data_IF_869529124200
#
_entry.id   IF_869529124200
#
_cell.length_a   1.000
_cell.length_b   1.000
_cell.length_c   1.000
_cell.angle_alpha   90.00
_cell.angle_beta   90.00
_cell.angle_gamma   90.00
#
_symmetry.space_group_name_H-M   'P 1'
#
loop_
_entity.id
_entity.type
_entity.pdbx_description
1 polymer ?
#
# COMPACT_ATOMS: atom_id res chain seq x y z
N UNK A 1 -3.58 25.77 -5.62
CA UNK A 1 -2.93 24.73 -6.25
C UNK A 1 -3.38 22.84 -5.66
N UNK A 2 -3.84 22.06 -6.47
CA UNK A 2 -3.87 21.00 -6.27
C UNK A 2 -2.90 20.38 -5.59
N UNK A 3 -2.65 19.56 -4.30
CA UNK A 3 -1.41 18.86 -4.11
C UNK A 3 -1.55 17.53 -4.06
N UNK A 4 -0.60 17.08 -5.50
CA UNK A 4 -0.07 15.65 -5.80
C UNK A 4 0.14 14.93 -4.69
N UNK A 5 -0.81 13.77 -4.34
CA UNK A 5 -0.18 12.72 -3.15
C UNK A 5 0.10 11.12 -3.72
N UNK A 6 -0.06 10.74 -5.37
CA UNK A 6 0.72 9.99 -5.98
C UNK A 6 0.33 9.96 -7.23
N UNK A 7 1.69 9.96 -7.79
CA UNK A 7 1.78 9.51 -9.42
C UNK A 7 3.06 8.63 -9.84
N UNK A 8 2.01 7.87 -10.64
CA UNK A 8 2.49 6.36 -11.85
C UNK A 8 2.94 6.78 -13.02
N UNK A 9 4.16 6.92 -13.07
CA UNK A 9 4.66 7.21 -14.26
C UNK A 9 4.95 5.79 -15.56
N UNK A 10 4.73 5.44 -16.33
CA UNK A 10 5.41 4.27 -17.25
C UNK A 10 5.59 3.24 -16.25
N UNK A 11 4.72 2.82 -14.87
CA UNK A 11 4.84 1.75 -14.34
C UNK A 11 4.41 0.39 -14.97
N UNK A 12 5.67 -0.54 -14.73
CA UNK A 12 5.51 -2.24 -14.89
C UNK A 12 5.96 -2.43 -14.38
N UNK A 13 4.86 -3.88 -14.10
CA UNK A 13 5.22 -5.32 -13.35
C UNK A 13 5.06 -6.61 -13.95
N UNK A 14 6.29 -7.22 -14.00
CA UNK A 14 6.17 -8.14 -14.49
C UNK A 14 6.91 -9.33 -13.74
N UNK A 15 5.81 -10.58 -13.25
CA UNK A 15 6.42 -11.40 -12.55
C UNK A 15 5.80 -12.65 -13.21
N UNK A 16 6.64 -13.78 -12.97
CA UNK A 16 6.38 -15.32 -13.70
C UNK A 16 6.12 -15.17 -15.49
N UNK A 17 7.12 -14.15 -16.59
CA UNK A 17 7.23 -14.39 -17.35
C UNK A 17 5.45 -13.25 -17.77
N UNK A 18 5.13 -13.06 -16.69
CA UNK A 18 3.52 -12.48 -17.09
C UNK A 18 3.40 -11.00 -16.81
N UNK A 19 3.37 -10.08 -17.75
CA UNK A 19 2.93 -8.49 -17.40
C UNK A 19 1.82 -8.32 -16.42
N UNK A 20 1.84 -8.02 -15.19
CA UNK A 20 0.47 -8.06 -14.50
C UNK A 20 0.17 -6.73 -14.43
N UNK A 21 1.38 -5.37 -14.65
CA UNK A 21 1.01 -4.08 -14.90
C UNK A 21 1.85 -3.48 -16.15
N UNK A 22 1.50 -2.81 -17.08
CA UNK A 22 1.62 -2.60 -18.35
C UNK A 22 1.11 -0.89 -18.52
N UNK A 23 2.52 -0.25 -18.50
CA UNK A 23 2.09 1.26 -18.50
C UNK A 23 1.55 2.12 -17.90
N UNK A 24 1.35 2.16 -16.80
CA UNK A 24 0.26 2.51 -15.77
C UNK A 24 0.93 4.26 -15.58
N UNK A 25 -0.24 4.72 -16.07
CA UNK A 25 0.11 6.45 -15.89
C UNK A 25 -1.24 7.07 -15.28
N UNK A 26 -0.93 7.32 -14.08
CA UNK A 26 -2.54 8.59 -13.55
C UNK A 26 -1.74 9.28 -11.99
N UNK A 27 -2.58 9.78 -11.77
CA UNK A 27 -1.74 11.14 -10.56
C UNK A 27 -3.66 11.12 -9.80
N UNK A 28 -3.03 11.23 -8.49
CA UNK A 28 -4.17 11.09 -7.45
C UNK A 28 -3.67 12.63 -6.35
N UNK A 29 -5.00 13.36 -6.67
CA UNK A 29 -4.80 14.42 -6.27
C UNK A 29 -5.29 14.84 -4.76
N UNK A 30 -4.59 15.49 -3.41
CA UNK A 30 -5.61 15.87 -2.45
C UNK A 30 -7.16 16.28 -2.88
N UNK A 31 -8.11 15.83 -2.11
CA UNK A 31 -9.39 15.96 -2.00
C UNK A 31 -10.12 14.82 -2.86
N UNK A 32 -9.56 13.98 -3.61
CA UNK A 32 -9.92 13.16 -5.44
C UNK A 32 -10.62 11.89 -4.27
N UNK A 33 -11.34 11.80 -5.29
CA UNK A 33 -11.90 10.07 -5.11
C UNK A 33 -11.51 9.80 -6.85
N UNK A 34 -11.08 8.40 -6.79
CA UNK A 34 -10.87 8.03 -7.79
C UNK A 34 -11.29 6.50 -7.85
N UNK A 35 -11.76 6.29 -9.10
CA UNK A 35 -12.46 4.87 -9.11
C UNK A 35 -11.32 4.28 -10.28
N UNK A 36 -11.05 2.72 -9.84
CA UNK A 36 -10.11 2.01 -10.69
C UNK A 36 -10.60 0.57 -11.23
N UNK A 37 -10.79 0.62 -12.85
CA UNK A 37 -11.40 -0.41 -13.23
C UNK A 37 -10.61 -0.92 -13.79
N UNK A 38 -10.55 -2.90 -13.37
CA UNK A 38 -9.90 -3.75 -14.05
C UNK A 38 -10.18 -4.49 -14.81
N UNK A 39 -9.89 -5.62 -15.69
CA UNK A 39 -9.93 -6.40 -16.62
C UNK A 39 -9.32 -7.88 -15.72
N UNK A 40 -8.65 -7.72 -14.32
CA UNK A 40 -8.11 -8.38 -14.32
C UNK A 40 -7.63 -8.54 -12.62
N UNK A 41 -8.17 -9.27 -11.83
CA UNK A 41 -8.26 -9.29 -10.54
C UNK A 41 -6.25 -9.27 -10.52
N UNK A 42 -5.57 -10.10 -10.44
CA UNK A 42 -4.10 -10.34 -10.50
C UNK A 42 -3.79 -8.49 -10.79
N UNK A 43 -4.05 -7.65 -11.76
CA UNK A 43 -3.45 -6.38 -11.61
C UNK A 43 -4.05 -5.71 -10.96
N UNK A 44 -5.56 -5.29 -10.33
CA UNK A 44 -6.00 -5.18 -8.97
C UNK A 44 -5.09 -5.57 -8.09
N UNK A 45 -5.33 -6.74 -7.46
CA UNK A 45 -4.48 -6.79 -6.18
C UNK A 45 -2.43 -6.27 -6.27
N UNK A 46 -1.86 -6.40 -7.66
CA UNK A 46 -0.90 -5.91 -7.68
C UNK A 46 -0.16 -4.63 -7.39
N UNK A 47 -1.52 -3.65 -8.22
CA UNK A 47 -1.43 -2.22 -8.14
C UNK A 47 -1.30 -1.87 -6.63
N UNK A 48 -2.93 -2.57 -5.90
CA UNK A 48 -3.08 -2.13 -4.70
C UNK A 48 -1.58 -2.83 -3.78
N UNK A 49 -0.95 -3.65 -4.09
CA UNK A 49 0.79 -3.98 -3.40
C UNK A 49 1.91 -2.68 -3.62
N UNK A 50 1.13 -2.70 -5.12
CA UNK A 50 2.43 -1.03 -5.19
C UNK A 50 2.22 -0.01 -3.92
N UNK A 51 0.76 0.35 -4.00
CA UNK A 51 0.56 1.64 -3.22
C UNK A 51 0.13 1.55 -1.76
N UNK A 52 -0.06 0.32 -1.63
CA UNK A 52 -0.55 0.36 0.05
C UNK A 52 0.54 -0.51 0.79
N UNK A 53 1.41 -1.26 0.24
CA UNK A 53 2.53 -2.20 0.59
C UNK A 53 3.74 -2.01 0.01
N UNK A 54 4.09 -0.73 -0.91
CA UNK A 54 5.17 -0.65 -1.29
C UNK A 54 6.25 -1.71 -1.56
N UNK A 55 5.68 -2.33 -2.67
CA UNK A 55 6.00 -3.89 -3.05
C UNK A 55 7.14 -3.06 -4.44
N UNK A 56 7.83 -3.85 -4.69
CA UNK A 56 8.84 -3.26 -5.99
C UNK A 56 8.10 -3.43 -7.13
N UNK A 57 8.27 -2.20 -8.43
CA UNK A 57 8.15 -2.60 -9.49
C UNK A 57 9.30 -3.16 -10.75
N UNK A 58 9.01 -2.98 -11.61
CA UNK A 58 9.73 -3.62 -12.61
C UNK A 58 10.71 -2.55 -13.53
N UNK A 59 9.68 -1.70 -14.03
CA UNK A 59 10.05 -0.35 -14.51
C UNK A 59 9.28 0.83 -14.23
N UNK A 60 9.74 2.24 -14.70
CA UNK A 60 8.80 3.59 -14.32
C UNK A 60 9.01 4.03 -12.93
N UNK A 61 8.30 5.10 -12.89
CA UNK A 61 8.28 5.88 -11.68
C UNK A 61 7.25 5.85 -10.84
N UNK A 62 7.74 5.82 -9.48
CA UNK A 62 6.34 6.04 -8.27
C UNK A 62 6.50 7.03 -7.96
N UNK A 63 5.66 8.01 -7.48
CA UNK A 63 6.17 9.65 -6.76
C UNK A 63 5.11 9.69 -5.84
N UNK A 64 5.18 9.48 -4.59
CA UNK A 64 4.58 9.77 -3.12
C UNK A 64 4.79 11.04 -2.98
N UNK A 65 4.12 11.81 -2.69
CA UNK A 65 3.57 13.16 -2.00
C UNK A 65 5.32 14.15 -2.38
N UNK A 66 5.80 13.89 -3.58
CA UNK A 66 6.46 14.86 -4.15
C UNK A 66 7.66 14.00 -4.61
N UNK A 67 8.35 12.93 -4.18
CA UNK A 67 9.51 11.91 -3.41
C UNK A 67 9.18 10.89 -4.35
N UNK A 68 10.13 10.58 -4.86
CA UNK A 68 10.32 9.32 -6.05
C UNK A 68 10.32 7.80 -4.42
N UNK A 69 9.31 7.21 -4.91
CA UNK A 69 9.34 6.17 -3.56
C UNK A 69 9.50 4.84 -4.80
N UNK A 70 11.09 4.71 -4.82
CA UNK A 70 11.67 2.86 -5.38
C UNK A 70 11.65 2.32 -4.21
N UNK A 71 10.67 1.19 -3.88
CA UNK A 71 10.65 -0.11 -3.65
C UNK A 71 11.68 -0.37 -2.44
N UNK A 72 13.04 0.68 -1.81
CA UNK A 72 13.56 0.04 -1.13
C UNK A 72 13.65 0.93 0.47
N UNK A 73 13.03 1.99 0.61
CA UNK A 73 13.23 2.31 1.76
C UNK A 73 12.08 2.24 3.06
N UNK A 74 11.76 1.01 3.28
CA UNK A 74 11.10 0.86 4.56
C UNK A 74 11.57 2.22 5.56
N UNK A 75 12.85 2.45 5.61
CA UNK A 75 13.14 3.49 6.82
C UNK A 75 12.86 4.98 6.39
N UNK A 76 11.57 5.01 5.35
CA UNK A 76 11.43 6.76 5.10
C UNK A 76 10.12 7.22 5.86
N UNK A 77 8.98 6.13 6.59
CA UNK A 77 8.24 6.68 6.96
C UNK A 77 6.94 6.91 6.43
N UNK A 78 7.18 6.90 5.14
CA UNK A 78 6.52 7.49 3.49
C UNK A 78 5.22 5.92 3.60
N UNK A 79 5.39 5.13 3.76
CA UNK A 79 4.54 3.95 3.59
C UNK A 79 3.17 3.87 4.90
N UNK A 80 3.36 4.85 5.83
CA UNK A 80 2.50 4.92 7.07
C UNK A 80 1.26 5.67 6.53
N UNK A 81 1.65 6.79 5.20
CA UNK A 81 0.41 7.22 4.81
C UNK A 81 -0.56 6.78 4.07
N UNK A 82 -0.44 5.65 3.60
CA UNK A 82 -1.13 4.92 2.99
C UNK A 82 -2.31 3.61 3.71
N UNK A 83 -3.75 3.72 3.64
CA UNK A 83 -4.03 2.76 4.67
C UNK A 83 -5.03 1.99 3.68
N UNK A 84 -4.88 0.40 3.57
CA UNK A 84 -5.65 -0.40 2.80
C UNK A 84 -6.87 -0.55 3.36
N UNK A 85 -7.81 -0.82 2.72
CA UNK A 85 -9.05 -1.44 3.46
C UNK A 85 -9.38 -2.23 2.42
N UNK A 86 -9.21 -3.85 2.92
CA UNK A 86 -9.03 -5.27 1.82
C UNK A 86 -10.90 -6.03 2.10
N UNK A 87 -11.29 -6.34 0.97
CA UNK A 87 -12.11 -7.13 0.87
C UNK A 87 -12.30 -8.27 2.51
N UNK A 88 -11.60 -8.52 2.62
CA UNK A 88 -11.55 -9.85 3.96
C UNK A 88 -10.95 -8.81 5.11
N UNK A 89 -11.71 -9.26 5.85
CA UNK A 89 -11.28 -8.44 7.06
C UNK A 89 -9.75 -9.54 8.32
N UNK A 90 -8.97 -8.59 8.49
CA UNK A 90 -8.01 -9.30 8.61
C UNK A 90 -8.09 -9.82 10.00
N UNK A 91 -9.26 -9.97 10.76
CA UNK A 91 -9.49 -10.10 12.46
C UNK A 91 -8.56 -11.51 12.73
N UNK A 92 -7.70 -11.07 14.12
CA UNK A 92 -7.28 -12.04 14.56
C UNK A 92 -7.79 -13.00 15.95
N UNK A 93 -8.48 -13.79 15.49
CA UNK A 93 -9.28 -14.72 16.56
C UNK A 93 -8.95 -14.54 17.84
N UNK A 94 -9.65 -14.70 18.81
CA UNK A 94 -9.46 -15.04 20.18
C UNK A 94 -8.45 -13.53 20.55
N UNK A 95 -8.50 -12.35 20.15
CA UNK A 95 -8.23 -11.19 20.67
C UNK A 95 -9.41 -10.21 20.65
N UNK A 96 -9.94 -9.52 21.97
CA UNK A 96 -10.85 -8.31 21.66
C UNK A 96 -10.55 -7.25 20.29
N UNK A 97 -11.76 -6.50 20.41
CA UNK A 97 -11.96 -5.41 20.01
C UNK A 97 -10.74 -4.62 19.79
N UNK A 98 -10.78 -4.01 20.91
CA UNK A 98 -9.48 -3.23 20.91
C UNK A 98 -8.16 -3.38 20.75
N UNK A 99 -7.84 -5.07 20.85
CA UNK A 99 -6.72 -5.61 20.47
C UNK A 99 -6.56 -5.96 19.18
N UNK A 100 -7.57 -5.79 18.39
CA UNK A 100 -7.78 -5.96 17.24
C UNK A 100 -6.87 -4.43 16.36
N UNK A 101 -7.67 -3.37 16.99
CA UNK A 101 -7.48 -2.14 16.24
C UNK A 101 -5.98 -1.76 16.64
N UNK A 102 -5.34 -2.24 17.69
CA UNK A 102 -4.14 -1.60 18.18
C UNK A 102 -2.83 -2.39 17.33
N UNK A 103 -3.21 -3.67 17.68
CA UNK A 103 -2.27 -5.01 16.84
C UNK A 103 -1.23 -4.46 15.56
N UNK A 104 -2.10 -3.71 15.17
CA UNK A 104 -1.27 -3.20 13.99
C UNK A 104 -0.56 -1.84 14.00
N UNK A 105 -1.19 -0.98 15.08
CA UNK A 105 -0.67 0.54 15.59
C UNK A 105 0.81 0.48 15.92
N UNK A 106 1.02 -0.46 16.77
CA UNK A 106 2.01 -0.21 17.78
C UNK A 106 3.72 -0.79 17.39
N UNK A 107 3.25 -1.43 16.75
CA UNK A 107 4.09 -2.68 16.52
C UNK A 107 4.02 -3.98 17.06
N UNK A 108 3.73 -4.81 16.57
CA UNK A 108 2.64 -6.34 16.92
C UNK A 108 3.61 -7.21 18.18
N UNK A 109 4.76 -6.65 18.12
CA UNK A 109 5.71 -7.29 19.16
C UNK A 109 5.77 -6.46 20.23
N UNK A 110 5.72 -5.31 20.40
CA UNK A 110 5.63 -4.46 21.35
C UNK A 110 3.90 -4.44 22.27
N UNK A 111 3.26 -4.51 21.00
CA UNK A 111 1.28 -4.67 21.88
C UNK A 111 1.73 -5.44 22.67
N UNK A 112 2.29 -7.21 22.13
CA UNK A 112 2.15 -8.24 23.29
C UNK A 112 2.77 -8.42 24.50
N UNK A 113 3.93 -7.65 24.53
CA UNK A 113 5.10 -7.54 25.25
C UNK A 113 3.98 -6.97 26.73
N UNK A 114 3.51 -5.78 26.68
CA UNK A 114 2.68 -5.13 27.21
C UNK A 114 1.64 -6.00 27.73
N UNK A 115 1.13 -6.54 26.58
CA UNK A 115 -0.39 -7.63 27.19
C UNK A 115 0.59 -8.39 28.15
N UNK A 116 1.17 -9.07 27.91
CA UNK A 116 2.15 -10.10 28.86
C UNK A 116 2.12 -9.90 30.43
N UNK A 117 2.76 -8.32 30.01
CA UNK A 117 3.21 -7.59 31.20
C UNK A 117 1.92 -7.36 32.44
N UNK A 118 0.83 -7.44 32.09
CA UNK A 118 -0.18 -6.87 32.56
C UNK A 118 -1.07 -8.68 33.20
#
# INVERSE_FOLDING_TARGET
MKRELLRMDHVNLEAGGERLLDNLNFQIFAGEIMGLVSRSFKGHDQLIGLIGYNRPITSGTVWYDGKIVNSYSYSDGSANRVYVIEQKSHLVEGLSVVDNIFVLRSGFKKYFINEQVL
#
